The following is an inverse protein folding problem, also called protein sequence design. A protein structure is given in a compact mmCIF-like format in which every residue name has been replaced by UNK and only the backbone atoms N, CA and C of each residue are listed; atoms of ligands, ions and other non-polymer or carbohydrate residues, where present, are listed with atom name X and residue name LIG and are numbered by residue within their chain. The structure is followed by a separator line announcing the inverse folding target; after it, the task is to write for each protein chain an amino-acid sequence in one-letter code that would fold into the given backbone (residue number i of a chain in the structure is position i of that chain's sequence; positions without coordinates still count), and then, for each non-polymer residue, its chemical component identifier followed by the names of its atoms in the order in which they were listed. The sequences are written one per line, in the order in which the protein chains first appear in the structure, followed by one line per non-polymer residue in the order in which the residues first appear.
data_IF_767792569370
#
_entry.id   IF_767792569370
#
_cell.length_a   1.000
_cell.length_b   1.000
_cell.length_c   1.000
_cell.angle_alpha   90.00
_cell.angle_beta   90.00
_cell.angle_gamma   90.00
#
_symmetry.space_group_name_H-M   'P 1'
#
loop_
_entity.id
_entity.type
_entity.pdbx_description
1 polymer ?
#
# COMPACT_ATOMS: atom_id res chain seq x y z
N UNK A 1 10.98 16.34 13.82
CA UNK A 1 10.67 16.45 12.17
C UNK A 1 10.16 14.79 12.05
N UNK A 2 9.13 14.87 11.17
CA UNK A 2 9.13 13.26 10.95
C UNK A 2 9.19 13.71 9.20
N UNK A 3 10.54 12.23 8.78
CA UNK A 3 10.80 12.27 7.31
C UNK A 3 9.40 11.07 6.77
N UNK A 4 9.00 11.53 5.80
CA UNK A 4 7.68 10.32 5.29
C UNK A 4 8.36 10.23 3.61
N UNK A 5 8.69 9.01 3.39
CA UNK A 5 9.28 8.39 2.21
C UNK A 5 7.77 8.07 1.62
N UNK A 6 7.92 8.25 -0.19
CA UNK A 6 6.79 7.85 -0.74
C UNK A 6 5.90 8.88 -0.37
N UNK A 7 6.13 10.71 -0.30
CA UNK A 7 4.99 10.90 0.31
C UNK A 7 4.05 11.83 -0.71
N UNK A 8 4.27 11.38 -1.77
CA UNK A 8 3.45 11.80 -3.35
C UNK A 8 2.89 10.39 -3.77
N UNK A 9 2.67 9.15 -3.32
CA UNK A 9 1.94 7.80 -3.33
C UNK A 9 0.79 8.04 -2.58
N UNK A 10 -0.37 7.66 -3.14
CA UNK A 10 -1.79 7.45 -2.45
C UNK A 10 -1.32 7.37 -0.79
N UNK A 11 -0.84 6.42 -0.73
CA UNK A 11 -1.01 6.29 1.29
C UNK A 11 -0.18 7.37 1.42
N UNK A 12 1.05 7.78 1.31
CA UNK A 12 2.01 8.58 1.92
C UNK A 12 1.71 9.53 2.00
N UNK A 13 0.95 10.69 0.79
CA UNK A 13 0.18 11.57 0.72
C UNK A 13 -0.93 11.95 2.00
N UNK A 14 -1.21 10.74 2.09
CA UNK A 14 -2.49 10.84 3.13
C UNK A 14 -1.94 10.86 4.74
N UNK A 15 -0.83 9.99 4.58
CA UNK A 15 0.35 9.80 5.77
C UNK A 15 0.61 11.69 6.62
N UNK A 16 1.16 12.02 4.95
CA UNK A 16 1.98 13.59 5.07
C UNK A 16 0.06 14.72 5.99
N UNK A 17 -1.02 13.90 5.14
CA UNK A 17 -2.07 15.10 5.23
C UNK A 17 -2.55 14.91 6.62
N UNK A 18 -2.83 13.74 7.28
CA UNK A 18 -2.91 13.66 8.93
C UNK A 18 -2.15 14.20 9.38
N UNK A 19 -0.54 13.98 9.74
CA UNK A 19 0.69 14.74 10.33
C UNK A 19 0.30 15.73 10.13
N UNK A 20 0.11 16.77 9.48
CA UNK A 20 0.44 18.49 9.53
C UNK A 20 -0.99 18.91 10.21
N UNK A 21 -1.90 17.71 9.97
CA UNK A 21 -3.32 18.41 10.64
C UNK A 21 -2.92 18.49 11.75
N UNK A 22 -2.19 17.31 12.37
CA UNK A 22 -1.86 17.07 14.15
C UNK A 22 -1.06 17.33 14.32
N UNK A 23 -0.28 18.87 13.58
CA UNK A 23 0.42 20.12 14.08
C UNK A 23 1.83 19.36 13.95
N UNK A 24 2.25 18.03 13.17
CA UNK A 24 3.44 17.75 13.12
C UNK A 24 4.29 18.69 11.75
N UNK A 25 5.78 18.51 11.96
CA UNK A 25 6.58 19.02 10.71
C UNK A 25 6.85 17.96 10.36
N UNK A 26 7.03 17.72 8.98
CA UNK A 26 7.25 16.90 8.29
C UNK A 26 8.02 16.88 6.98
N UNK A 27 9.11 15.98 6.88
CA UNK A 27 10.23 16.01 5.63
C UNK A 27 9.55 15.27 5.01
N UNK A 28 9.17 15.58 3.61
CA UNK A 28 8.21 15.00 2.73
C UNK A 28 9.26 14.52 1.57
N UNK A 29 10.11 12.85 0.97
CA UNK A 29 10.85 12.59 0.06
C UNK A 29 9.79 12.45 -0.67
N UNK A 30 10.21 13.07 -1.77
CA UNK A 30 9.33 12.98 -3.41
C UNK A 30 10.60 12.41 -4.30
N UNK A 31 10.33 12.00 -5.50
CA UNK A 31 10.98 12.33 -6.83
C UNK A 31 10.58 12.89 -7.96
N UNK A 32 9.41 12.89 -7.91
CA UNK A 32 8.73 13.62 -9.50
C UNK A 32 7.97 15.06 -8.62
N UNK A 33 8.15 16.08 -9.19
CA UNK A 33 7.70 17.37 -8.88
C UNK A 33 6.73 17.63 -8.77
N UNK A 34 6.30 17.05 -10.28
CA UNK A 34 4.67 17.48 -10.21
C UNK A 34 3.91 17.09 -9.32
N UNK A 35 4.36 15.38 -8.83
CA UNK A 35 3.45 14.65 -7.94
C UNK A 35 2.95 15.45 -6.24
N UNK A 36 3.87 16.74 -6.30
CA UNK A 36 3.92 17.45 -5.30
C UNK A 36 2.54 17.93 -4.92
N UNK A 37 1.71 18.61 -6.19
CA UNK A 37 0.32 19.10 -5.88
C UNK A 37 -0.60 18.03 -5.05
N UNK A 38 -0.25 16.69 -5.02
CA UNK A 38 -1.48 15.60 -4.29
C UNK A 38 -2.00 16.12 -2.96
N UNK A 39 -0.79 16.77 -2.18
CA UNK A 39 -1.05 17.48 -0.81
C UNK A 39 -2.48 18.41 -0.78
N UNK A 40 -1.89 19.68 -1.58
CA UNK A 40 -2.68 20.75 -2.42
C UNK A 40 -4.26 19.88 -2.49
N UNK A 41 -4.05 19.06 -3.48
CA UNK A 41 -5.85 18.75 -3.56
C UNK A 41 -6.56 17.93 -2.65
N UNK A 42 -5.74 17.00 -1.84
CA UNK A 42 -6.13 16.98 -0.70
C UNK A 42 -6.58 17.52 0.17
N UNK A 43 -5.84 18.60 0.78
CA UNK A 43 -6.57 19.74 1.60
C UNK A 43 -7.70 20.46 0.94
N UNK A 44 -7.72 21.03 -0.45
CA UNK A 44 -9.12 20.87 -1.32
C UNK A 44 -10.44 20.20 -0.74
N UNK A 45 -9.84 18.57 -1.64
CA UNK A 45 -10.97 18.01 -0.96
C UNK A 45 -11.45 17.81 0.12
N UNK A 46 -10.68 17.82 1.24
CA UNK A 46 -11.43 17.83 2.66
C UNK A 46 -11.73 18.87 3.07
N UNK A 47 -11.35 20.20 1.89
CA UNK A 47 -11.95 21.42 2.55
C UNK A 47 -11.40 21.88 3.72
N UNK A 48 -10.29 22.00 3.93
CA UNK A 48 -9.49 22.21 5.34
C UNK A 48 -9.00 23.62 5.20
N UNK A 49 -9.59 24.27 6.45
CA UNK A 49 -9.17 25.93 6.09
C UNK A 49 -8.02 25.72 6.86
N UNK A 50 -7.10 27.18 6.58
CA UNK A 50 -5.30 27.59 6.83
C UNK A 50 -4.59 26.60 6.11
N UNK A 51 -5.01 26.09 5.08
CA UNK A 51 -4.48 25.21 4.39
C UNK A 51 -3.34 25.48 4.20
N UNK A 52 -2.95 27.33 3.98
CA UNK A 52 -1.29 27.46 3.84
C UNK A 52 -0.31 27.23 4.61
N UNK A 53 -1.54 27.38 5.97
CA UNK A 53 -0.66 27.25 7.31
C UNK A 53 0.39 25.96 7.53
N UNK A 54 -0.49 24.97 7.23
CA UNK A 54 -0.54 23.31 7.53
C UNK A 54 0.61 23.19 6.11
N UNK A 55 0.71 23.82 4.86
CA UNK A 55 1.49 23.60 3.86
C UNK A 55 2.73 23.57 4.13
N UNK A 56 3.17 24.62 5.37
CA UNK A 56 4.33 25.62 5.75
C UNK A 56 5.45 24.10 6.52
N UNK A 57 4.14 23.30 7.28
CA UNK A 57 4.88 22.51 8.00
C UNK A 57 5.63 21.47 7.08
N UNK A 58 5.48 21.41 6.14
CA UNK A 58 6.15 20.45 4.80
C UNK A 58 7.08 20.80 4.34
N UNK A 59 8.53 20.48 4.92
CA UNK A 59 9.82 20.23 4.11
C UNK A 59 9.76 19.50 2.77
N UNK A 60 9.82 19.99 1.62
CA UNK A 60 9.98 18.72 0.27
C UNK A 60 11.69 18.82 0.66
N UNK A 61 11.73 17.54 0.48
CA UNK A 61 12.93 16.87 0.21
C UNK A 61 12.86 15.57 -1.09
N UNK A 62 13.13 16.26 -2.54
CA UNK A 62 14.07 15.55 -3.62
C UNK A 62 15.14 13.98 -3.39
N UNK A 63 14.39 13.18 -3.19
CA UNK A 63 15.64 12.11 -3.29
C UNK A 63 15.39 10.57 -3.79
N UNK A 64 16.27 9.91 -4.00
CA UNK A 64 15.69 8.41 -4.21
C UNK A 64 15.49 7.26 -3.06
N UNK A 65 15.45 6.34 -2.49
CA UNK A 65 16.18 5.81 -1.25
C UNK A 65 17.06 4.53 -2.12
N UNK A 66 17.23 4.82 -3.17
CA UNK A 66 17.91 3.43 -3.73
C UNK A 66 19.61 4.45 -3.87
N UNK A 67 19.87 6.02 -3.64
CA UNK A 67 20.54 6.56 -3.14
C UNK A 67 20.96 6.98 -1.92
N UNK A 68 22.02 6.05 -1.55
CA UNK A 68 22.39 6.50 0.20
C UNK A 68 22.95 7.58 0.52
N UNK A 69 23.34 8.32 -0.26
CA UNK A 69 23.46 9.91 0.11
C UNK A 69 21.78 10.89 0.32
N UNK A 70 21.10 10.76 -0.53
CA UNK A 70 19.95 10.80 -0.54
C UNK A 70 19.16 10.42 1.01
N UNK A 71 19.15 9.81 1.35
CA UNK A 71 18.88 8.76 2.32
C UNK A 71 19.41 8.63 3.69
N UNK A 72 20.82 9.11 3.56
CA UNK A 72 21.58 9.69 4.47
C UNK A 72 21.31 11.48 5.10
N UNK A 73 21.15 12.18 3.75
CA UNK A 73 20.40 13.98 4.04
C UNK A 73 19.19 14.13 4.25
N UNK A 74 18.32 12.57 4.26
CA UNK A 74 16.34 12.49 4.00
C UNK A 74 16.20 12.60 5.88
N UNK A 75 17.28 11.46 6.49
CA UNK A 75 17.18 11.26 7.58
C UNK A 75 17.61 12.05 8.88
N UNK A 76 18.58 13.02 8.21
CA UNK A 76 19.28 14.09 9.49
C UNK A 76 18.12 15.29 9.56
N UNK A 77 18.03 15.21 11.18
CA UNK A 77 17.11 16.20 11.71
C UNK A 77 15.65 15.65 11.65
N UNK A 78 15.48 14.65 11.39
CA UNK A 78 14.36 13.63 11.95
C UNK A 78 14.23 12.85 12.83
N UNK A 79 13.42 12.92 14.13
CA UNK A 79 13.31 12.29 14.85
C UNK A 79 12.43 10.88 14.20
N UNK A 80 11.93 10.80 13.59
CA UNK A 80 10.70 9.37 13.17
C UNK A 80 10.64 8.96 11.68
N UNK A 81 11.00 7.30 10.90
CA UNK A 81 10.98 7.78 9.74
C UNK A 81 9.43 6.84 9.50
N UNK A 82 8.92 7.42 8.47
CA UNK A 82 7.11 6.90 8.12
C UNK A 82 7.80 6.20 6.58
N UNK A 83 8.23 5.08 6.09
CA UNK A 83 8.71 4.59 5.17
C UNK A 83 7.62 4.34 4.22
N UNK A 84 6.78 4.61 3.40
CA UNK A 84 5.88 4.51 2.59
C UNK A 84 6.22 4.18 1.19
N UNK A 85 7.59 4.85 0.94
CA UNK A 85 7.74 4.19 -0.98
C UNK A 85 8.17 2.73 -0.79
N UNK A 86 7.31 2.26 -2.26
CA UNK A 86 7.83 1.36 -2.71
C UNK A 86 7.18 1.28 -4.03
N UNK A 87 7.52 0.18 -4.64
CA UNK A 87 7.05 -0.34 -6.04
C UNK A 87 6.35 -1.43 -6.09
N UNK A 88 5.15 -1.24 -7.22
CA UNK A 88 3.76 -2.22 -7.45
C UNK A 88 3.56 -2.88 -8.28
N UNK A 89 4.24 -3.79 -8.68
CA UNK A 89 4.15 -4.90 -9.81
C UNK A 89 3.82 -6.21 -9.88
N UNK A 90 3.17 -7.03 -10.52
CA UNK A 90 3.05 -8.33 -11.01
C UNK A 90 3.50 -9.18 -12.37
N UNK A 91 4.03 -8.03 -12.82
CA UNK A 91 4.58 -8.32 -14.13
C UNK A 91 6.34 -9.06 -13.71
N UNK A 92 6.30 -10.09 -14.39
CA UNK A 92 7.50 -10.89 -13.77
C UNK A 92 8.86 -10.50 -14.27
N UNK A 93 9.30 -9.44 -15.35
CA UNK A 93 9.88 -8.46 -15.86
C UNK A 93 10.63 -7.67 -15.09
N UNK A 94 9.57 -7.08 -13.91
CA UNK A 94 9.65 -5.82 -13.05
C UNK A 94 10.67 -6.49 -11.41
N UNK A 95 11.08 -7.83 -11.89
CA UNK A 95 11.22 -9.02 -10.46
C UNK A 95 12.47 -7.99 -10.02
N UNK A 96 13.57 -7.89 -10.44
CA UNK A 96 14.83 -7.31 -9.94
C UNK A 96 14.64 -5.82 -9.71
N UNK A 97 13.74 -5.25 -10.63
CA UNK A 97 13.90 -3.86 -9.75
C UNK A 97 12.50 -3.38 -8.92
N UNK A 98 11.48 -4.78 -8.07
CA UNK A 98 11.18 -4.82 -7.10
C UNK A 98 11.97 -5.82 -5.94
N UNK A 99 12.91 -6.38 -6.34
CA UNK A 99 13.92 -6.37 -5.18
C UNK A 99 14.75 -4.99 -4.67
N UNK A 100 15.31 -4.82 -6.02
CA UNK A 100 16.11 -3.09 -5.40
C UNK A 100 15.19 -2.20 -4.78
N UNK A 101 14.14 -1.94 -5.38
CA UNK A 101 13.17 -0.98 -4.56
C UNK A 101 12.87 -1.05 -3.57
N UNK A 102 11.91 -2.42 -3.19
CA UNK A 102 11.66 -2.58 -1.84
C UNK A 102 12.27 -3.46 -0.99
N UNK A 103 12.96 -4.47 -1.14
CA UNK A 103 14.26 -4.66 -0.57
C UNK A 103 15.45 -4.12 -0.23
N UNK A 104 16.18 -3.38 -1.30
CA UNK A 104 17.31 -3.18 -1.03
C UNK A 104 17.19 -1.58 -0.52
N UNK A 105 16.15 -0.46 -1.05
CA UNK A 105 16.02 0.92 -0.92
C UNK A 105 15.17 0.91 0.66
N UNK A 106 14.36 -0.26 1.14
CA UNK A 106 13.80 -0.75 3.02
C UNK A 106 15.63 -0.51 3.51
N UNK A 107 16.49 -1.19 3.43
CA UNK A 107 17.58 -1.54 4.02
C UNK A 107 18.47 -0.51 3.91
N UNK A 108 18.54 0.49 3.24
CA UNK A 108 19.22 1.81 2.82
C UNK A 108 18.38 2.79 4.12
N UNK A 109 17.18 2.86 4.25
CA UNK A 109 16.37 3.08 5.10
C UNK A 109 16.50 2.88 6.68
N UNK A 110 16.51 1.28 6.90
CA UNK A 110 17.21 0.89 8.29
C UNK A 110 18.25 1.12 8.58
N UNK A 111 19.40 0.81 7.68
CA UNK A 111 20.69 1.31 7.68
C UNK A 111 20.96 2.71 8.12
N UNK A 112 20.43 4.05 7.96
CA UNK A 112 20.37 5.11 8.08
C UNK A 112 19.62 5.56 8.90
N UNK A 113 18.94 4.94 9.36
CA UNK A 113 17.79 5.15 10.62
C UNK A 113 18.47 4.60 11.76
N UNK A 114 19.54 3.58 11.62
CA UNK A 114 20.45 3.28 12.99
C UNK A 114 21.31 3.78 13.08
N UNK A 115 22.07 4.65 11.89
CA UNK A 115 23.39 5.71 12.20
C UNK A 115 22.64 6.96 12.39
N UNK A 116 22.12 7.42 12.55
CA UNK A 116 20.92 8.73 12.55
C UNK A 116 19.92 8.74 14.02
N UNK A 117 20.37 7.63 14.77
CA UNK A 117 19.93 7.18 16.11
C UNK A 117 18.19 7.82 15.74
N UNK A 118 17.33 7.03 14.86
CA UNK A 118 15.73 7.46 14.80
C UNK A 118 15.07 6.42 15.85
N UNK A 119 14.39 7.75 16.53
CA UNK A 119 13.66 7.30 17.49
C UNK A 119 12.31 6.58 17.70
N UNK A 120 12.20 6.75 15.84
CA UNK A 120 10.94 5.63 15.51
C UNK A 120 10.92 5.24 14.52
N UNK A 121 10.26 4.13 13.86
CA UNK A 121 10.50 3.98 12.53
C UNK A 121 9.68 2.69 12.04
N UNK A 122 8.39 3.55 11.22
CA UNK A 122 7.00 2.90 10.71
C UNK A 122 7.33 2.27 8.99
N UNK A 123 7.56 0.86 8.96
CA UNK A 123 7.23 0.42 7.65
C UNK A 123 6.44 -0.30 7.38
N UNK A 124 5.86 0.26 6.25
CA UNK A 124 4.62 0.59 5.36
C UNK A 124 4.78 -1.12 4.42
N UNK A 125 4.72 -1.90 4.61
CA UNK A 125 4.32 -3.20 3.61
C UNK A 125 3.26 -3.64 2.57
N UNK A 126 2.83 -5.08 2.86
CA UNK A 126 1.86 -5.04 2.34
C UNK A 126 1.21 -6.67 3.53
N UNK A 127 -0.25 -6.63 3.13
CA UNK A 127 -0.38 -8.53 2.95
C UNK A 127 -0.09 -9.25 2.57
N UNK A 128 0.35 -8.88 1.32
CA UNK A 128 0.87 -10.09 0.30
C UNK A 128 2.33 -10.64 0.91
N UNK A 129 2.82 -10.10 1.58
CA UNK A 129 4.16 -10.18 2.58
C UNK A 129 4.10 -11.41 4.00
N UNK A 130 2.53 -11.65 3.83
CA UNK A 130 1.92 -12.69 4.91
C UNK A 130 2.03 -14.23 4.22
N UNK A 131 2.72 -14.79 5.13
CA UNK A 131 3.08 -16.22 4.66
C UNK A 131 1.42 -16.80 4.82
N UNK A 132 1.37 -17.97 4.07
CA UNK A 132 0.07 -18.87 4.41
C UNK A 132 0.54 -20.03 5.53
N UNK A 133 0.27 -20.44 6.38
CA UNK A 133 0.38 -21.46 7.80
C UNK A 133 -0.73 -22.24 7.74
N UNK A 134 -0.66 -23.47 7.29
CA UNK A 134 -1.37 -24.89 7.34
C UNK A 134 -1.97 -25.15 8.29
N UNK A 135 -1.10 -24.48 9.71
CA UNK A 135 -1.71 -25.11 10.91
C UNK A 135 -2.96 -24.37 11.72
N UNK A 136 -3.48 -23.10 11.06
CA UNK A 136 -4.70 -22.51 10.87
C UNK A 136 -6.04 -23.02 10.24
N UNK A 137 -7.15 -23.47 10.56
CA UNK A 137 -7.97 -25.19 9.83
C UNK A 137 -8.68 -23.55 9.57
N UNK A 138 -8.91 -22.48 10.18
CA UNK A 138 -9.72 -21.43 9.69
C UNK A 138 -9.78 -21.00 8.20
N UNK A 139 -8.55 -21.05 7.47
CA UNK A 139 -7.76 -20.10 6.18
C UNK A 139 -7.54 -18.76 6.81
N UNK A 140 -8.00 -18.05 7.99
CA UNK A 140 -7.66 -16.95 7.68
C UNK A 140 -6.46 -16.55 8.34
N UNK A 141 -5.54 -15.45 7.05
CA UNK A 141 -4.50 -15.42 7.18
C UNK A 141 -4.10 -13.96 8.78
N UNK A 142 -3.48 -14.15 9.48
CA UNK A 142 -2.61 -13.46 10.55
C UNK A 142 -1.78 -12.87 10.60
N UNK A 143 -0.95 -11.71 11.94
CA UNK A 143 0.59 -11.56 12.16
C UNK A 143 1.08 -12.81 12.46
N UNK A 144 0.92 -13.30 12.82
CA UNK A 144 1.51 -15.12 13.54
C UNK A 144 1.79 -15.72 12.21
N UNK A 145 1.06 -15.76 10.79
CA UNK A 145 1.75 -16.67 9.76
C UNK A 145 3.09 -16.63 9.28
N UNK A 146 3.62 -17.84 9.13
CA UNK A 146 5.29 -17.25 8.92
C UNK A 146 5.50 -17.79 7.50
N UNK A 147 6.12 -17.38 6.44
CA UNK A 147 6.67 -17.86 4.97
C UNK A 147 7.26 -19.23 5.42
N UNK A 148 6.63 -19.84 4.57
CA UNK A 148 7.23 -21.41 4.12
C UNK A 148 8.65 -21.15 2.83
N UNK A 149 9.37 -22.42 3.19
CA UNK A 149 10.22 -22.58 1.45
C UNK A 149 9.24 -22.68 0.12
N UNK A 150 8.38 -23.54 0.29
CA UNK A 150 7.58 -23.40 -0.72
C UNK A 150 6.07 -22.30 -0.97
N UNK A 151 5.94 -21.18 -0.49
CA UNK A 151 5.19 -20.30 -0.66
C UNK A 151 4.72 -19.77 -2.43
N UNK A 152 3.57 -19.89 -2.85
CA UNK A 152 3.92 -19.44 -3.93
C UNK A 152 3.14 -18.38 -4.19
N UNK A 153 4.24 -17.67 -3.70
CA UNK A 153 4.11 -16.10 -3.91
C UNK A 153 4.52 -15.53 -4.97
N UNK A 154 3.63 -13.89 -5.26
CA UNK A 154 3.79 -13.30 -6.29
C UNK A 154 5.56 -12.73 -6.26
N UNK A 155 6.11 -12.10 -7.24
CA UNK A 155 7.22 -11.49 -7.44
C UNK A 155 7.25 -10.51 -6.18
N UNK A 156 6.10 -9.81 -6.45
CA UNK A 156 5.15 -8.41 -5.38
C UNK A 156 5.56 -9.11 -3.96
N UNK A 157 5.13 -9.90 -3.38
CA UNK A 157 4.87 -10.37 -1.91
C UNK A 157 6.47 -10.62 -1.65
N UNK A 158 7.22 -11.42 -2.33
CA UNK A 158 8.33 -11.99 -2.34
C UNK A 158 9.39 -10.46 -1.97
N UNK A 159 9.26 -9.73 -2.57
CA UNK A 159 9.67 -8.25 -2.35
C UNK A 159 9.36 -7.88 -1.45
N UNK A 160 8.42 -7.47 -0.93
CA UNK A 160 7.75 -7.17 0.86
C UNK A 160 8.30 -7.87 1.72
N UNK A 161 7.62 -8.91 1.67
CA UNK A 161 8.82 -10.29 2.77
C UNK A 161 9.84 -9.79 2.63
N UNK A 162 10.73 -9.82 2.02
CA UNK A 162 12.31 -9.69 1.81
C UNK A 162 12.99 -7.57 2.98
N UNK A 163 11.76 -7.00 2.04
CA UNK A 163 11.98 -5.54 3.11
C UNK A 163 11.52 -5.85 4.45
N UNK A 164 10.58 -6.79 4.79
CA UNK A 164 10.32 -7.11 6.35
C UNK A 164 11.60 -7.69 6.62
N UNK A 165 12.20 -8.35 6.40
CA UNK A 165 13.40 -8.72 7.17
C UNK A 165 14.55 -8.30 7.14
N UNK A 166 14.26 -7.31 6.43
CA UNK A 166 15.14 -6.00 6.87
C UNK A 166 15.16 -4.90 8.21
N UNK A 167 13.64 -4.82 8.28
CA UNK A 167 13.17 -4.19 9.04
C UNK A 167 13.02 -4.74 10.39
N UNK A 168 12.78 -6.17 10.07
CA UNK A 168 13.12 -6.88 11.51
C UNK A 168 14.79 -7.22 11.88
N UNK A 169 15.50 -6.73 11.00
CA UNK A 169 16.91 -7.30 11.39
C UNK A 169 17.74 -5.76 12.17
N UNK A 170 16.63 -4.86 11.49
CA UNK A 170 16.99 -2.91 12.33
C UNK A 170 16.51 -3.38 13.56
N UNK A 171 15.95 -4.02 13.95
CA UNK A 171 15.13 -4.23 15.41
C UNK A 171 15.68 -4.95 15.99
N UNK A 172 16.37 -5.90 15.60
CA UNK A 172 17.49 -6.90 16.21
C UNK A 172 19.04 -6.17 16.54
N UNK A 173 19.20 -5.25 15.93
CA UNK A 173 20.05 -4.20 15.80
C UNK A 173 20.22 -3.26 16.48
N UNK A 174 18.49 -3.11 17.41
CA UNK A 174 18.16 -1.87 18.04
C UNK A 174 17.51 -0.80 17.46
N UNK A 175 16.84 -1.01 16.20
CA UNK A 175 16.11 0.09 15.69
C UNK A 175 14.40 -0.10 16.15
N UNK A 176 13.67 0.90 16.88
CA UNK A 176 12.38 1.11 17.41
C UNK A 176 11.83 0.92 16.07
N UNK A 177 10.98 -0.12 15.51
CA UNK A 177 10.63 -0.33 14.55
C UNK A 177 9.21 -0.55 14.57
N UNK A 178 8.40 -0.32 13.69
CA UNK A 178 6.90 -1.43 13.61
C UNK A 178 6.55 -1.71 12.27
N UNK A 179 5.89 -2.34 11.75
CA UNK A 179 5.19 -3.07 10.63
C UNK A 179 4.58 -2.90 10.17
N UNK A 180 3.31 -2.27 9.32
CA UNK A 180 2.10 -2.45 8.55
C UNK A 180 1.99 -3.14 7.51
N UNK A 181 0.86 -4.09 7.12
CA UNK A 181 0.72 -4.38 6.33
C UNK A 181 -0.64 -4.27 5.87
N UNK A 182 -0.92 -2.96 5.21
CA UNK A 182 -1.87 -2.95 4.51
C UNK A 182 -2.81 -4.06 3.50
N UNK A 183 -3.84 -4.54 3.58
CA UNK A 183 -4.46 -4.55 2.31
C UNK A 183 -4.58 -3.73 1.28
N UNK A 184 -5.59 -3.89 0.08
CA UNK A 184 -6.02 -3.14 -1.13
C UNK A 184 -6.67 -2.11 -0.77
N UNK A 185 -5.27 -1.03 -0.33
CA UNK A 185 -6.50 0.36 0.06
C UNK A 185 -7.24 1.21 -1.36
N UNK A 186 -8.06 1.95 -1.14
CA UNK A 186 -8.64 2.69 -2.04
C UNK A 186 -8.88 4.11 -1.40
N UNK A 187 -9.12 5.44 -2.13
CA UNK A 187 -9.34 6.68 -1.68
C UNK A 187 -9.23 7.65 -2.81
N UNK A 188 -9.43 9.23 -2.20
CA UNK A 188 -9.20 10.16 -2.79
C UNK A 188 -7.27 10.43 -3.53
N UNK A 189 -7.57 9.87 -4.77
CA UNK A 189 -6.32 10.23 -5.39
C UNK A 189 -6.52 9.93 -7.24
N UNK A 190 -5.33 9.73 -7.67
CA UNK A 190 -5.10 9.54 -9.00
C UNK A 190 -5.69 7.93 -9.42
N UNK A 191 -6.24 8.02 -10.40
CA UNK A 191 -6.57 6.50 -11.24
C UNK A 191 -5.73 6.02 -11.97
N UNK A 192 -4.48 6.56 -12.16
CA UNK A 192 -3.92 6.30 -12.92
C UNK A 192 -2.90 4.90 -11.94
N UNK A 193 -3.06 5.27 -11.06
CA UNK A 193 -2.03 4.57 -10.10
C UNK A 193 -2.50 3.32 -9.30
N UNK A 194 -2.02 2.59 -8.78
CA UNK A 194 -1.71 1.46 -7.76
C UNK A 194 -3.17 0.69 -8.03
N UNK A 195 -3.79 0.51 -7.10
CA UNK A 195 -5.13 0.18 -6.65
C UNK A 195 -6.78 0.66 -7.53
N UNK A 196 -5.95 1.97 -7.72
CA UNK A 196 -6.83 2.95 -7.75
C UNK A 196 -7.61 2.99 -9.58
N UNK A 197 -6.39 2.16 -10.08
CA UNK A 197 -6.66 1.61 -11.46
C UNK A 197 -7.72 0.97 -11.88
N UNK A 198 -8.31 0.21 -11.12
CA UNK A 198 -9.46 -0.90 -10.57
C UNK A 198 -10.97 0.35 -11.46
N UNK A 199 -11.39 1.53 -10.67
CA UNK A 199 -12.07 2.67 -10.60
C UNK A 199 -11.96 2.81 -12.62
N UNK A 200 -10.41 3.45 -12.81
CA UNK A 200 -11.07 3.40 -13.95
C UNK A 200 -11.12 2.48 -14.95
N UNK A 201 -10.84 1.02 -15.18
CA UNK A 201 -10.92 0.14 -15.76
C UNK A 201 -12.43 -0.51 -15.87
N UNK A 202 -13.23 -0.06 -14.52
CA UNK A 202 -14.50 0.38 -14.33
C UNK A 202 -15.19 1.12 -14.91
N UNK A 203 -14.71 2.27 -14.98
CA UNK A 203 -15.52 3.75 -15.89
C UNK A 203 -15.08 2.87 -17.17
N UNK A 204 -14.19 2.69 -17.77
CA UNK A 204 -13.71 2.41 -19.09
C UNK A 204 -14.70 1.00 -20.14
N UNK A 205 -15.26 0.36 -19.11
CA UNK A 205 -16.55 -0.66 -19.10
C UNK A 205 -15.70 -1.88 -18.93
N UNK A 206 -15.39 -2.33 -18.11
CA UNK A 206 -14.98 -3.83 -17.36
C UNK A 206 -16.41 -5.25 -17.80
N UNK A 207 -16.37 -6.12 -18.88
CA UNK A 207 -17.78 -6.87 -19.01
C UNK A 207 -17.00 -8.34 -18.03
N UNK A 208 -15.76 -8.24 -17.78
CA UNK A 208 -15.82 -10.08 -17.36
C UNK A 208 -15.39 -9.80 -15.58
N UNK A 209 -15.45 -11.25 -14.96
CA UNK A 209 -15.26 -11.09 -13.11
C UNK A 209 -14.86 -12.01 -13.02
N UNK A 210 -13.93 -12.32 -12.04
CA UNK A 210 -13.78 -13.70 -11.19
C UNK A 210 -14.40 -14.42 -10.18
N UNK A 211 -14.07 -15.46 -9.46
CA UNK A 211 -14.81 -15.84 -8.69
C UNK A 211 -13.65 -15.34 -6.72
N UNK A 212 -12.57 -14.92 -7.06
CA UNK A 212 -12.06 -14.85 -6.14
C UNK A 212 -12.08 -13.31 -5.18
N UNK A 213 -11.53 -13.37 -4.04
CA UNK A 213 -11.53 -12.05 -3.21
C UNK A 213 -10.81 -11.60 -2.14
N UNK A 214 -10.32 -10.70 -1.89
CA UNK A 214 -9.49 -10.34 -1.42
C UNK A 214 -9.92 -9.20 0.24
N UNK A 215 -9.06 -8.55 0.70
CA UNK A 215 -9.30 -7.43 1.66
C UNK A 215 -9.04 -6.09 1.34
N UNK A 216 -10.19 -5.25 1.84
CA UNK A 216 -10.00 -3.90 0.90
C UNK A 216 -10.08 -2.99 2.22
N UNK A 217 -9.73 -1.58 2.22
CA UNK A 217 -9.66 -0.60 3.40
C UNK A 217 -9.10 0.60 2.75
N UNK A 218 -9.92 1.33 3.55
CA UNK A 218 -9.73 2.99 3.27
C UNK A 218 -8.09 3.65 3.45
N UNK A 219 -7.85 4.12 2.45
CA UNK A 219 -6.68 4.69 2.87
C UNK A 219 -6.37 5.29 4.19
N UNK A 220 -7.32 6.40 4.71
CA UNK A 220 -7.57 7.36 5.82
C UNK A 220 -7.49 6.10 6.99
N UNK A 221 -8.23 5.35 7.20
CA UNK A 221 -7.67 4.15 7.89
C UNK A 221 -6.61 3.52 8.53
N UNK A 222 -6.02 2.61 7.18
CA UNK A 222 -4.35 3.01 7.15
C UNK A 222 -3.09 4.18 8.00
N UNK A 223 -4.01 5.16 7.55
CA UNK A 223 -2.81 6.70 7.50
C UNK A 223 -3.40 6.69 9.03
N UNK A 224 -4.72 6.82 9.59
CA UNK A 224 -5.04 6.98 11.12
C UNK A 224 -4.57 5.73 12.07
N UNK A 225 -4.63 4.25 11.73
CA UNK A 225 -3.52 3.87 12.27
C UNK A 225 -2.10 3.71 12.46
N UNK A 226 -1.41 4.09 11.34
CA UNK A 226 0.11 4.46 10.86
C UNK A 226 -0.10 5.77 12.03
N UNK A 227 -0.22 6.52 12.26
CA UNK A 227 -0.17 8.09 12.84
C UNK A 227 -0.79 7.81 14.29
N UNK A 228 -1.44 6.74 15.14
CA UNK A 228 -1.51 5.87 16.26
C UNK A 228 -0.53 5.11 16.39
N UNK A 229 0.15 4.24 15.60
CA UNK A 229 1.39 3.55 16.21
C UNK A 229 2.05 4.62 16.69
N UNK A 230 2.89 5.76 15.64
CA UNK A 230 3.65 7.00 16.16
C UNK A 230 3.58 7.58 17.55
N UNK A 231 2.11 7.89 17.86
CA UNK A 231 2.10 8.60 19.02
C UNK A 231 1.91 7.91 20.11
N UNK A 232 1.45 6.49 20.05
CA UNK A 232 1.47 5.84 20.90
C UNK A 232 3.29 4.95 21.21
N UNK A 233 4.09 4.96 20.27
CA UNK A 233 5.11 4.52 20.17
C UNK A 233 5.47 3.05 20.55
N UNK A 234 4.06 2.56 19.06
CA UNK A 234 4.28 0.90 19.88
C UNK A 234 5.50 0.49 18.27
N UNK A 235 6.21 -0.57 18.98
CA UNK A 235 7.49 -0.88 18.14
C UNK A 235 7.68 -2.28 18.39
N UNK A 236 8.56 -2.94 17.60
CA UNK A 236 8.52 -4.59 17.68
C UNK A 236 7.80 -5.46 17.16
N UNK A 237 6.72 -5.08 16.68
CA UNK A 237 5.50 -5.63 16.14
C UNK A 237 4.91 -5.44 14.38
N UNK A 238 4.29 -6.48 14.08
CA UNK A 238 3.46 -5.97 13.12
C UNK A 238 2.09 -5.83 13.27
N UNK A 239 1.40 -5.31 12.13
CA UNK A 239 -0.07 -5.28 12.47
C UNK A 239 -0.93 -5.11 10.92
N UNK A 240 -1.59 -6.16 10.61
CA UNK A 240 -2.25 -6.21 9.28
C UNK A 240 -3.59 -5.51 9.30
N UNK A 241 -3.71 -4.53 8.57
CA UNK A 241 -4.38 -3.09 8.37
C UNK A 241 -5.64 -3.43 7.21
N UNK A 242 -6.49 -4.72 7.91
CA UNK A 242 -7.32 -5.65 6.82
C UNK A 242 -9.12 -4.70 7.06
N UNK A 243 -9.71 -3.89 6.16
CA UNK A 243 -10.87 -3.77 6.27
C UNK A 243 -11.94 -4.88 6.11
N UNK A 244 -12.06 -4.98 5.02
CA UNK A 244 -13.26 -5.55 4.68
C UNK A 244 -13.13 -7.22 3.78
N UNK A 245 -12.91 -8.28 4.05
CA UNK A 245 -13.04 -9.05 2.90
C UNK A 245 -14.10 -9.52 2.08
N UNK A 246 -13.60 -9.18 1.12
CA UNK A 246 -15.15 -9.03 -0.06
C UNK A 246 -14.37 -9.68 -1.27
N UNK A 247 -15.55 -10.95 -2.14
CA UNK A 247 -15.33 -10.70 -2.70
C UNK A 247 -14.88 -9.78 -4.20
N UNK A 248 -14.08 -10.07 -5.39
CA UNK A 248 -14.10 -9.03 -6.35
C UNK A 248 -15.10 -8.54 -7.27
N UNK A 249 -16.49 -9.47 -7.42
CA UNK A 249 -17.72 -9.08 -8.03
C UNK A 249 -18.29 -8.07 -7.20
N UNK A 250 -18.03 -8.36 -6.29
CA UNK A 250 -19.10 -7.43 -5.05
C UNK A 250 -18.41 -6.07 -4.86
N UNK A 251 -17.30 -5.95 -4.67
CA UNK A 251 -16.68 -4.90 -5.21
C UNK A 251 -16.77 -3.91 -6.05
N UNK A 252 -16.33 -4.63 -7.33
CA UNK A 252 -16.47 -4.39 -8.50
C UNK A 252 -18.24 -3.98 -9.23
N UNK A 253 -19.31 -4.40 -8.50
CA UNK A 253 -20.37 -4.13 -8.83
C UNK A 253 -21.03 -3.22 -7.68
N UNK A 254 -20.55 -2.69 -6.75
CA UNK A 254 -20.75 -1.60 -5.75
C UNK A 254 -19.71 -0.51 -6.71
N UNK A 255 -18.91 -0.54 -7.20
CA UNK A 255 -17.98 0.62 -7.63
C UNK A 255 -18.97 1.10 -8.98
N UNK A 256 -19.41 -0.27 -10.04
CA UNK A 256 -20.02 0.36 -10.94
C UNK A 256 -21.36 0.81 -10.41
N UNK A 257 -22.00 0.65 -9.79
CA UNK A 257 -23.14 1.54 -9.33
C UNK A 257 -23.40 2.79 -8.59
N UNK A 258 -22.79 2.81 -7.77
CA UNK A 258 -22.18 4.38 -7.74
C UNK A 258 -21.37 5.39 -8.59
N UNK A 259 -20.83 4.65 -10.05
CA UNK A 259 -20.41 5.19 -11.06
C UNK A 259 -21.87 5.50 -12.21
N UNK A 260 -22.53 4.57 -11.83
CA UNK A 260 -23.47 4.31 -12.59
C UNK A 260 -23.42 3.48 -14.14
N UNK A 261 -22.17 2.82 -14.48
CA UNK A 261 -22.18 2.04 -15.58
C UNK A 261 -22.07 0.88 -15.55
N UNK A 262 -21.84 -0.32 -16.51
CA UNK A 262 -22.67 -1.29 -16.77
C UNK A 262 -21.61 -2.07 -15.61
N UNK A 263 -22.38 -2.71 -14.77
CA UNK A 263 -22.18 -4.30 -14.25
C UNK A 263 -21.50 -5.25 -15.40
N UNK A 264 -20.08 -5.46 -14.80
CA UNK A 264 -19.61 -7.22 -15.37
C UNK A 264 -20.70 -8.48 -15.41
N UNK A 265 -20.97 -9.00 -16.71
CA UNK A 265 -21.85 -9.79 -16.76
C UNK A 265 -21.06 -11.26 -16.76
N UNK A 266 -19.72 -11.50 -17.27
CA UNK A 266 -19.52 -12.87 -17.88
C UNK A 266 -18.01 -13.30 -16.69
N UNK A 267 -18.51 -14.63 -15.77
CA UNK A 267 -17.83 -14.90 -15.06
C UNK A 267 -16.54 -15.53 -16.15
N UNK A 268 -15.50 -15.62 -15.40
CA UNK A 268 -13.92 -16.21 -16.44
C UNK A 268 -13.56 -17.10 -15.21
N UNK A 269 -13.92 -18.24 -15.87
CA UNK A 269 -12.89 -19.00 -15.07
C UNK A 269 -12.02 -19.21 -15.15
N UNK A 270 -10.52 -20.44 -14.53
CA UNK A 270 -9.70 -20.70 -14.24
C UNK A 270 -9.04 -20.78 -15.40
N UNK A 271 -9.71 -21.80 -16.91
CA UNK A 271 -8.95 -22.18 -18.05
C UNK A 271 -8.84 -21.07 -18.79
N UNK A 272 -10.07 -20.41 -18.97
CA UNK A 272 -9.86 -18.97 -19.34
C UNK A 272 -8.82 -18.14 -19.40
N UNK A 273 -8.95 -17.46 -18.25
CA UNK A 273 -7.97 -16.72 -17.38
C UNK A 273 -6.52 -17.30 -17.82
N UNK A 274 -6.29 -18.67 -17.42
CA UNK A 274 -5.35 -19.10 -17.96
C UNK A 274 -4.53 -19.34 -18.80
N UNK A 275 -5.65 -19.08 -20.05
CA UNK A 275 -5.15 -18.74 -21.45
C UNK A 275 -5.14 -17.12 -21.83
N UNK A 276 -5.78 -17.00 -21.19
CA UNK A 276 -5.60 -15.22 -21.43
C UNK A 276 -4.51 -14.59 -20.71
N UNK A 277 -3.69 -14.97 -19.88
CA UNK A 277 -2.64 -14.31 -19.46
C UNK A 277 -1.12 -14.41 -20.66
N UNK A 278 -1.34 -15.83 -21.05
CA UNK A 278 -0.35 -16.22 -22.05
C UNK A 278 -0.48 -15.25 -23.30
N UNK A 279 -1.23 -15.19 -23.72
CA UNK A 279 -1.94 -14.69 -25.05
C UNK A 279 -1.37 -12.93 -24.58
N UNK A 280 -1.79 -12.72 -23.47
CA UNK A 280 -1.75 -10.76 -22.97
C UNK A 280 0.00 -11.00 -22.99
N UNK A 281 0.49 -12.12 -22.25
CA UNK A 281 2.18 -12.49 -22.06
C UNK A 281 2.52 -12.09 -23.53
N UNK A 282 2.26 -13.21 -25.04
CA UNK A 282 2.83 -12.76 -25.94
C UNK A 282 2.52 -11.67 -26.50
N UNK A 283 1.93 -10.76 -26.62
CA UNK A 283 1.54 -10.05 -27.13
C UNK A 283 2.37 -8.53 -26.49
N UNK A 284 2.60 -8.76 -24.92
CA UNK A 284 3.32 -7.69 -24.05
C UNK A 284 4.90 -7.62 -24.57
N UNK A 285 4.78 -9.10 -25.13
CA UNK A 285 6.86 -9.51 -25.36
C UNK A 285 7.00 -8.95 -26.50
N UNK A 286 5.67 -8.64 -27.75
CA UNK A 286 6.23 -8.40 -29.22
C UNK A 286 6.01 -6.86 -29.13
N UNK A 287 5.00 -6.40 -28.21
CA UNK A 287 4.93 -4.72 -28.48
C UNK A 287 5.98 -3.67 -27.23
N UNK A 288 6.61 -4.80 -26.37
CA UNK A 288 6.97 -4.03 -25.44
C UNK A 288 6.21 -3.38 -24.12
N UNK A 289 4.78 -3.21 -24.69
CA UNK A 289 4.06 -3.12 -23.26
C UNK A 289 3.62 -3.60 -22.10
N UNK A 290 3.33 -2.90 -21.17
CA UNK A 290 3.51 -3.98 -19.87
C UNK A 290 1.65 -4.78 -19.83
N UNK A 291 1.81 -6.05 -19.07
CA UNK A 291 1.10 -7.06 -19.94
C UNK A 291 -0.20 -6.55 -18.37
N UNK A 292 -1.26 -6.22 -18.72
CA UNK A 292 -2.58 -6.13 -17.89
C UNK A 292 -2.71 -7.08 -16.68
N UNK A 293 -2.49 -8.41 -17.08
CA UNK A 293 -3.10 -9.64 -16.88
C UNK A 293 -1.77 -10.62 -16.25
N UNK A 294 -1.40 -11.00 -15.15
CA UNK A 294 -0.12 -11.79 -15.20
C UNK A 294 -0.95 -12.85 -15.03
N UNK A 295 0.41 -14.24 -14.55
CA UNK A 295 0.54 -15.20 -13.53
C UNK A 295 -0.29 -15.63 -12.39
N UNK A 296 0.28 -14.13 -12.11
CA UNK A 296 0.32 -13.73 -10.28
C UNK A 296 -1.25 -13.65 -9.86
N UNK A 297 -1.63 -12.32 -10.94
CA UNK A 297 -3.01 -11.26 -10.96
C UNK A 297 -4.13 -12.60 -11.30
N UNK A 298 -4.01 -13.34 -12.15
CA UNK A 298 -4.59 -15.15 -12.50
C UNK A 298 -5.16 -15.73 -11.39
N UNK A 299 -3.72 -16.17 -10.66
CA UNK A 299 -3.79 -17.15 -9.79
C UNK A 299 -4.94 -16.44 -8.13
N UNK A 300 -4.05 -15.57 -7.95
CA UNK A 300 -5.31 -14.33 -6.97
C UNK A 300 -6.46 -13.86 -7.27
N UNK A 301 -6.91 -13.65 -7.99
CA UNK A 301 -8.13 -13.93 -8.79
C UNK A 301 -9.44 -14.54 -8.69
N UNK A 302 -9.25 -16.55 -8.71
CA UNK A 302 -10.01 -17.11 -7.97
C UNK A 302 -9.60 -17.88 -6.18
N UNK A 303 -9.41 -16.75 -5.71
CA UNK A 303 -8.92 -17.19 -4.43
C UNK A 303 -9.94 -16.11 -3.28
N UNK A 304 -10.58 -16.70 -2.59
CA UNK A 304 -11.00 -15.69 -1.33
C UNK A 304 -9.63 -15.89 -0.56
N UNK A 305 -8.93 -14.65 -0.34
CA UNK A 305 -7.90 -14.32 1.03
C UNK A 305 -8.65 -13.74 2.04
N UNK A 306 -9.03 -14.43 3.25
CA UNK A 306 -9.34 -13.76 4.11
C UNK A 306 -8.15 -13.32 5.35
N UNK A 307 -8.23 -11.69 5.93
CA UNK A 307 -7.40 -11.52 6.85
C UNK A 307 -8.01 -11.43 8.52
N UNK A 308 -7.55 -11.48 9.50
CA UNK A 308 -7.57 -11.14 10.92
C UNK A 308 -7.02 -9.87 10.63
N UNK A 309 -8.04 -8.96 11.17
CA UNK A 309 -7.41 -7.28 11.73
C UNK A 309 -8.03 -7.61 13.20
N UNK A 310 -8.00 -8.16 13.99
CA UNK A 310 -8.48 -8.55 15.18
C UNK A 310 -7.25 -7.57 16.75
N UNK A 311 -5.98 -8.07 16.13
CA UNK A 311 -5.00 -6.93 16.86
C UNK A 311 -4.90 -5.77 16.89
N UNK A 312 -5.41 -5.00 15.46
CA UNK A 312 -5.41 -3.52 15.13
C UNK A 312 -6.49 -3.10 16.22
N UNK A 313 -8.05 -4.18 16.06
CA UNK A 313 -8.99 -3.46 17.55
C UNK A 313 -8.70 -3.86 19.28
N UNK A 314 -7.72 -4.30 19.44
CA UNK A 314 -7.14 -5.33 20.55
C UNK A 314 -6.35 -3.87 20.79
N UNK A 315 -5.72 -3.27 20.11
CA UNK A 315 -4.68 -1.86 20.36
C UNK A 315 -5.36 -1.03 20.28
N UNK A 316 -6.65 -0.67 19.40
CA UNK A 316 -7.43 0.61 19.00
C UNK A 316 -8.65 0.25 19.60
N UNK A 317 -9.30 -0.04 20.58
CA UNK A 317 -10.68 -0.89 20.47
C UNK A 317 -11.51 0.68 20.12
N UNK A 318 -10.99 1.72 20.29
CA UNK A 318 -12.27 2.63 19.71
C UNK A 318 -12.20 2.95 18.29
N UNK A 319 -11.14 2.52 17.36
CA UNK A 319 -11.03 2.34 16.17
C UNK A 319 -12.13 1.23 15.29
N UNK A 320 -12.70 1.99 14.33
CA UNK A 320 -13.99 1.38 13.80
C UNK A 320 -13.24 1.71 11.89
N UNK A 321 -12.97 0.77 11.28
CA UNK A 321 -13.13 0.85 9.58
C UNK A 321 -14.13 1.42 9.11
N UNK A 322 -13.64 2.01 8.41
CA UNK A 322 -14.63 2.95 7.22
C UNK A 322 -15.43 1.73 6.15
N UNK A 323 -16.51 1.52 6.12
CA UNK A 323 -17.63 0.89 5.68
C UNK A 323 -17.31 0.94 4.02
N UNK A 324 -16.75 -0.29 2.80
CA UNK A 324 -16.48 -0.35 1.81
C UNK A 324 -17.67 0.88 0.86
N UNK A 325 -18.66 0.95 1.11
CA UNK A 325 -19.46 1.55 0.63
C UNK A 325 -18.99 3.36 0.04
N UNK A 326 -18.60 3.82 1.72
CA UNK A 326 -18.61 4.93 2.25
C UNK A 326 -17.02 5.33 1.65
N UNK A 327 -15.62 4.13 1.53
CA UNK A 327 -14.64 4.31 0.82
C UNK A 327 -14.75 4.27 -0.79
N UNK A 328 -15.61 3.72 -1.36
CA UNK A 328 -16.03 3.77 -2.79
C UNK A 328 -16.42 5.22 -2.82
N UNK A 329 -17.38 5.76 -2.07
CA UNK A 329 -18.39 7.09 -2.68
C UNK A 329 -16.91 7.87 -2.68
N UNK A 330 -16.04 8.03 -1.66
CA UNK A 330 -14.58 8.89 -1.29
C UNK A 330 -13.52 8.97 -2.72
N UNK A 331 -13.49 7.62 -2.64
CA UNK A 331 -12.31 7.46 -3.93
C UNK A 331 -12.97 7.97 -5.49
N UNK A 332 -14.34 8.02 -5.59
CA UNK A 332 -14.94 8.39 -6.88
C UNK A 332 -14.89 9.98 -6.47
N UNK A 333 -15.49 10.14 -5.79
CA UNK A 333 -15.62 12.50 -4.94
C UNK A 333 -14.17 12.93 -5.21
N UNK A 334 -12.98 11.95 -4.96
CA UNK A 334 -12.08 12.24 -4.63
C UNK A 334 -10.95 12.09 -5.74
N UNK A 335 -11.67 11.91 -7.06
CA UNK A 335 -10.40 11.27 -8.09
C UNK A 335 -9.93 12.62 -8.92
N UNK A 336 -8.43 12.17 -8.50
CA UNK A 336 -7.48 13.76 -8.80
C UNK A 336 -7.42 13.12 -10.73
N UNK A 337 -6.69 14.07 -11.28
CA UNK A 337 -6.60 14.24 -12.46
C UNK A 337 -5.46 14.02 -12.85
#
# INVERSE_FOLDING_TARGET
MILVTGATGLLGSHVVFDLIKKGHRVKAMYRNEEKKQVIQHLLHYYKVENSAKLLSLIEWFKGDILDLQDVAHAVKNCSAVIHCAGMVSFASRDFNRLIAVNRNGTANMVNEALIAGIDHFIHVSSTSAVGSDSAFMDNVKRESNHWHANEKASGYGVSKYSAEKEVWRGIEEGLTAVIVNPSVFFGPGSWSESSLQLFQTIQNGLSFYTAGGNAFVDVRDVSEIICRLHEQRIANERFLVTGHSLLFKDVIDQIADQMKVKKPRYKVGKIATAIAWRLIGVYSFLTGKRPSITKDTVRSSHELTVYSSEKVKTVFPDFEFTPITATIANTIKGKMD
#
